data_IF_522917287289
#
_entry.id   IF_522917287289
#
_cell.length_a   1.000
_cell.length_b   1.000
_cell.length_c   1.000
_cell.angle_alpha   90.00
_cell.angle_beta   90.00
_cell.angle_gamma   90.00
#
_symmetry.space_group_name_H-M   'P 1'
#
loop_
_entity.id
_entity.type
_entity.pdbx_description
1 polymer ?
#
# COMPACT_ATOMS: atom_id res chain seq x y z
N UNK A 1 30.05 -79.38 6.26
CA UNK A 1 29.75 -78.37 5.88
C UNK A 1 29.25 -78.36 4.48
N UNK A 2 28.32 -77.98 4.14
CA UNK A 2 27.42 -77.16 2.81
C UNK A 2 28.07 -75.68 2.82
N UNK A 3 29.08 -75.29 1.75
CA UNK A 3 29.43 -74.56 1.00
C UNK A 3 28.26 -73.88 0.44
N UNK A 4 27.69 -72.90 0.75
CA UNK A 4 26.34 -72.27 -0.15
C UNK A 4 27.50 -71.14 -1.35
N UNK A 5 27.50 -71.68 -2.54
CA UNK A 5 27.78 -71.09 -3.47
C UNK A 5 26.82 -69.76 -3.58
N UNK A 6 27.38 -68.39 -3.20
CA UNK A 6 26.82 -66.72 -3.48
C UNK A 6 27.10 -67.03 -5.05
N UNK A 7 25.82 -66.61 -5.67
CA UNK A 7 25.24 -66.89 -7.11
C UNK A 7 25.48 -64.79 -7.58
N UNK A 8 26.91 -64.76 -8.14
CA UNK A 8 26.88 -63.20 -8.59
C UNK A 8 25.71 -63.07 -9.62
N UNK A 9 24.57 -62.57 -9.61
CA UNK A 9 23.96 -62.14 -11.06
C UNK A 9 24.89 -60.89 -11.08
N UNK A 10 25.22 -60.99 -11.84
CA UNK A 10 25.35 -60.18 -13.44
C UNK A 10 24.47 -59.77 -14.34
N UNK A 11 23.69 -59.08 -13.43
CA UNK A 11 22.81 -58.25 -14.71
C UNK A 11 23.10 -57.58 -15.72
N UNK A 12 23.31 -57.95 -16.95
CA UNK A 12 23.82 -57.24 -17.74
C UNK A 12 23.03 -56.59 -18.16
N UNK A 13 23.03 -55.13 -17.81
CA UNK A 13 21.54 -54.07 -18.34
C UNK A 13 22.14 -53.89 -19.87
N UNK A 14 20.61 -53.94 -19.95
CA UNK A 14 20.63 -54.24 -21.99
C UNK A 14 21.04 -52.63 -22.58
N UNK A 15 21.68 -52.47 -23.49
CA UNK A 15 22.50 -51.44 -23.67
C UNK A 15 21.40 -49.99 -24.41
N UNK A 16 20.36 -50.31 -24.73
CA UNK A 16 19.05 -50.20 -25.06
C UNK A 16 18.52 -48.97 -23.93
N UNK A 17 18.67 -49.77 -22.26
CA UNK A 17 18.14 -48.87 -21.40
C UNK A 17 19.20 -47.62 -20.86
N UNK A 18 20.74 -47.72 -21.65
CA UNK A 18 21.64 -46.81 -21.25
C UNK A 18 21.71 -45.70 -21.98
N UNK A 19 20.70 -46.13 -23.44
CA UNK A 19 20.86 -45.15 -24.33
C UNK A 19 19.25 -44.16 -23.82
N UNK A 20 18.17 -44.98 -23.11
CA UNK A 20 17.32 -44.25 -22.97
C UNK A 20 17.36 -42.99 -21.21
N UNK A 21 18.16 -43.48 -20.47
CA UNK A 21 18.53 -43.19 -19.55
C UNK A 21 19.38 -41.12 -20.09
N UNK A 22 20.56 -41.69 -20.92
CA UNK A 22 21.16 -40.99 -21.11
C UNK A 22 20.05 -40.00 -22.17
N UNK A 23 19.10 -40.28 -23.07
CA UNK A 23 18.36 -39.56 -24.09
C UNK A 23 17.69 -38.59 -22.99
N UNK A 24 16.66 -39.13 -21.47
CA UNK A 24 16.43 -38.28 -20.71
C UNK A 24 16.87 -37.58 -20.04
N UNK A 25 18.52 -37.46 -19.94
CA UNK A 25 19.35 -36.98 -19.08
C UNK A 25 19.73 -35.54 -19.87
N UNK A 26 19.51 -35.61 -21.03
CA UNK A 26 20.25 -34.49 -22.39
C UNK A 26 18.71 -33.61 -22.16
N UNK A 27 17.65 -34.54 -22.41
CA UNK A 27 16.42 -34.39 -23.35
C UNK A 27 15.50 -33.12 -22.12
N UNK A 28 15.97 -33.60 -20.97
CA UNK A 28 15.31 -32.64 -19.72
C UNK A 28 15.93 -31.04 -19.62
N UNK A 29 17.21 -30.92 -19.48
CA UNK A 29 17.93 -29.69 -19.70
C UNK A 29 17.36 -28.73 -20.63
N UNK A 30 17.71 -29.77 -21.65
CA UNK A 30 17.46 -28.71 -23.70
C UNK A 30 16.25 -28.69 -23.08
N UNK A 31 14.59 -29.01 -22.53
CA UNK A 31 13.58 -28.86 -22.65
C UNK A 31 13.71 -27.48 -21.94
N UNK A 32 14.01 -27.38 -20.33
CA UNK A 32 14.18 -26.17 -19.77
C UNK A 32 15.13 -24.93 -20.45
N UNK A 33 16.17 -25.35 -21.06
CA UNK A 33 16.49 -24.43 -21.93
C UNK A 33 15.52 -23.50 -23.00
N UNK A 34 14.77 -24.70 -23.41
CA UNK A 34 13.87 -23.81 -24.52
C UNK A 34 13.05 -22.81 -23.83
N UNK A 35 12.33 -23.58 -22.91
CA UNK A 35 11.13 -22.76 -21.61
C UNK A 35 12.14 -21.10 -21.21
N UNK A 36 13.45 -21.49 -20.89
CA UNK A 36 13.92 -20.21 -20.65
C UNK A 36 13.72 -19.19 -21.38
N UNK A 37 14.61 -20.01 -22.61
CA UNK A 37 14.88 -18.83 -23.97
C UNK A 37 12.99 -18.13 -24.24
N UNK A 38 12.28 -18.99 -24.39
CA UNK A 38 10.59 -18.63 -24.49
C UNK A 38 10.39 -17.63 -23.74
N UNK A 39 10.10 -17.72 -22.31
CA UNK A 39 10.40 -16.68 -21.36
C UNK A 39 10.98 -15.11 -21.53
N UNK A 40 12.15 -15.13 -22.17
CA UNK A 40 13.09 -14.43 -21.61
C UNK A 40 13.09 -13.52 -23.51
N UNK A 41 13.02 -14.40 -24.53
CA UNK A 41 13.14 -13.71 -26.12
C UNK A 41 11.27 -13.47 -26.77
N UNK A 42 10.31 -14.07 -26.20
CA UNK A 42 9.55 -14.02 -26.81
C UNK A 42 8.57 -12.90 -26.06
N UNK A 43 8.51 -11.78 -26.65
CA UNK A 43 7.25 -10.84 -25.99
C UNK A 43 5.81 -11.64 -26.17
N UNK A 44 5.72 -11.69 -24.65
CA UNK A 44 3.96 -12.31 -24.59
C UNK A 44 3.13 -11.75 -23.59
N UNK A 45 2.01 -10.93 -23.43
CA UNK A 45 1.67 -10.15 -22.74
C UNK A 45 0.78 -11.02 -21.23
N UNK A 46 0.56 -11.97 -21.48
CA UNK A 46 0.37 -13.31 -20.32
C UNK A 46 1.25 -14.03 -19.64
N UNK A 47 2.78 -13.97 -20.47
CA UNK A 47 3.57 -15.11 -19.64
C UNK A 47 4.91 -14.52 -19.95
N UNK A 48 5.43 -12.94 -20.55
CA UNK A 48 6.83 -12.88 -20.90
C UNK A 48 7.42 -12.16 -19.88
N UNK A 49 8.40 -11.61 -20.32
CA UNK A 49 9.21 -10.11 -19.29
C UNK A 49 8.24 -9.37 -18.74
N UNK A 50 7.87 -8.96 -19.73
CA UNK A 50 6.99 -7.77 -19.56
C UNK A 50 5.61 -7.82 -18.64
N UNK A 51 5.03 -8.88 -18.76
CA UNK A 51 3.91 -9.45 -17.65
C UNK A 51 4.87 -9.22 -16.48
N UNK A 52 5.66 -10.33 -16.05
CA UNK A 52 6.66 -10.39 -14.98
C UNK A 52 7.27 -9.23 -14.33
N UNK A 53 7.98 -8.08 -14.98
CA UNK A 53 7.98 -6.62 -14.92
C UNK A 53 6.65 -6.06 -13.85
N UNK A 54 5.77 -6.03 -14.58
CA UNK A 54 4.22 -5.66 -14.46
C UNK A 54 3.97 -6.20 -13.42
N UNK A 55 3.76 -7.46 -12.87
CA UNK A 55 3.57 -8.37 -11.56
C UNK A 55 4.79 -7.55 -10.42
N UNK A 56 5.69 -7.70 -10.91
CA UNK A 56 6.93 -7.35 -10.31
C UNK A 56 6.72 -5.77 -9.74
N UNK A 57 6.85 -4.62 -10.57
CA UNK A 57 6.12 -3.26 -10.49
C UNK A 57 4.79 -2.86 -9.75
N UNK A 58 3.62 -3.87 -9.93
CA UNK A 58 2.07 -3.48 -9.37
C UNK A 58 2.29 -4.17 -7.62
N UNK A 59 4.01 -4.96 -7.27
CA UNK A 59 4.20 -5.38 -5.82
C UNK A 59 4.71 -4.63 -5.21
N UNK A 60 5.82 -3.76 -6.01
CA UNK A 60 6.76 -3.13 -5.53
C UNK A 60 7.09 -1.88 -5.64
N UNK A 61 6.25 -1.30 -6.73
CA UNK A 61 5.81 0.18 -6.94
C UNK A 61 4.70 0.62 -6.69
N UNK A 62 4.48 1.11 -5.32
CA UNK A 62 3.31 1.74 -4.95
C UNK A 62 3.15 3.53 -5.39
N UNK A 63 2.55 3.47 -6.49
CA UNK A 63 2.16 5.22 -7.08
C UNK A 63 1.20 5.75 -5.84
N UNK A 64 1.78 6.59 -5.21
CA UNK A 64 1.03 7.17 -4.07
C UNK A 64 0.93 8.93 -5.11
N UNK A 65 -0.18 8.92 -5.31
CA UNK A 65 -0.67 10.13 -5.85
C UNK A 65 -0.42 11.18 -4.72
N UNK A 66 0.55 11.96 -5.03
CA UNK A 66 0.98 13.44 -3.71
C UNK A 66 -0.37 14.58 -5.09
N UNK A 67 -1.32 14.73 -3.69
CA UNK A 67 -2.45 15.76 -4.09
C UNK A 67 -1.54 17.07 -4.40
N UNK A 68 -1.64 17.77 -5.27
CA UNK A 68 -1.58 18.78 -5.27
C UNK A 68 -2.59 20.40 -5.00
N UNK A 69 -1.75 21.14 -4.35
CA UNK A 69 -1.86 22.05 -3.66
C UNK A 69 -3.09 22.73 -4.39
N UNK A 70 -4.25 23.17 -4.39
CA UNK A 70 -5.23 24.10 -4.96
C UNK A 70 -5.09 25.49 -5.11
N UNK A 71 -5.01 25.94 -6.14
CA UNK A 71 -4.81 27.85 -5.72
C UNK A 71 -5.91 28.13 -5.36
N UNK A 72 -5.63 29.83 -5.31
CA UNK A 72 -6.97 30.64 -4.60
C UNK A 72 -7.62 30.88 -5.68
N UNK A 73 -8.53 30.86 -5.41
CA UNK A 73 -10.08 31.49 -6.09
C UNK A 73 -10.37 32.59 -5.51
N UNK A 74 -10.33 34.20 -6.28
CA UNK A 74 -10.74 35.27 -6.11
C UNK A 74 -11.23 36.03 -6.76
N UNK A 75 -12.30 36.67 -6.23
CA UNK A 75 -13.11 37.83 -7.00
C UNK A 75 -12.91 38.79 -8.10
N UNK A 76 -13.16 39.72 -8.86
CA UNK A 76 -12.58 41.04 -9.73
C UNK A 76 -11.48 41.77 -8.76
N UNK A 77 -11.63 41.86 -7.44
CA UNK A 77 -10.83 43.06 -6.45
C UNK A 77 -9.99 42.45 -5.94
N UNK A 78 -9.50 41.42 -5.98
CA UNK A 78 -8.84 40.43 -5.45
C UNK A 78 -9.02 39.29 -4.01
N UNK A 79 -10.31 39.38 -4.04
CA UNK A 79 -10.90 38.95 -2.53
C UNK A 79 -10.79 37.68 -2.54
N UNK A 80 -10.55 36.60 -1.41
CA UNK A 80 -10.59 35.20 -1.44
C UNK A 80 -11.63 34.76 -1.25
N UNK A 81 -12.26 34.09 -2.29
CA UNK A 81 -13.63 33.23 -2.25
C UNK A 81 -13.19 32.01 -2.05
N UNK A 82 -12.15 31.19 -2.24
CA UNK A 82 -11.58 29.68 -1.62
C UNK A 82 -10.14 29.80 -1.72
N UNK A 83 -9.91 29.10 -0.79
CA UNK A 83 -8.31 29.13 -0.05
C UNK A 83 -8.17 27.97 0.57
N UNK A 84 -6.87 27.32 -0.11
CA UNK A 84 -6.66 26.32 0.99
C UNK A 84 -5.73 26.25 2.04
N UNK A 85 -5.94 25.72 3.01
CA UNK A 85 -5.20 26.00 4.20
C UNK A 85 -4.61 24.40 4.61
N UNK A 86 -3.40 24.24 4.98
CA UNK A 86 -2.92 23.39 5.11
C UNK A 86 -3.20 22.67 6.52
N UNK A 87 -3.80 21.30 6.54
CA UNK A 87 -4.21 20.63 8.04
C UNK A 87 -3.46 19.09 7.87
N UNK A 88 -3.43 18.76 8.90
CA UNK A 88 -2.73 17.30 8.82
C UNK A 88 -3.82 16.15 9.50
N UNK A 89 -3.76 14.73 8.61
CA UNK A 89 -4.44 13.84 9.25
C UNK A 89 -3.70 13.26 10.14
N UNK A 90 -3.94 12.53 11.17
CA UNK A 90 -3.52 11.51 11.87
C UNK A 90 -4.43 10.05 11.68
N UNK A 91 -3.31 9.45 11.39
CA UNK A 91 -3.21 7.64 11.01
C UNK A 91 -2.59 7.17 11.69
N UNK A 92 -3.05 5.73 12.52
CA UNK A 92 -2.99 4.91 13.03
C UNK A 92 -2.99 3.64 12.80
N UNK A 93 -1.83 2.50 13.05
CA UNK A 93 -1.89 1.31 13.07
C UNK A 93 -2.32 0.87 14.58
N UNK A 94 -3.64 0.11 14.56
CA UNK A 94 -4.18 -0.34 15.96
C UNK A 94 -3.31 -1.88 16.13
N UNK A 95 -2.34 -1.99 15.66
CA UNK A 95 -2.15 -3.32 16.12
C UNK A 95 -0.48 -2.63 16.46
N UNK A 96 -0.14 -1.69 16.98
CA UNK A 96 1.27 -0.98 17.27
C UNK A 96 0.61 -0.34 18.46
N UNK A 97 -0.52 0.20 18.67
CA UNK A 97 -0.50 1.08 19.98
C UNK A 97 -0.92 0.17 21.11
N UNK A 98 -0.12 0.60 22.28
CA UNK A 98 0.41 -0.06 23.39
C UNK A 98 -0.71 0.59 24.23
N UNK A 99 -1.92 -0.34 25.44
CA UNK A 99 -2.71 0.38 26.04
C UNK A 99 -2.11 1.39 27.00
N UNK A 100 -1.09 1.21 27.53
CA UNK A 100 -0.63 2.85 28.02
C UNK A 100 -0.87 3.99 27.19
N UNK A 101 -0.92 3.69 25.95
CA UNK A 101 -0.68 4.99 25.31
C UNK A 101 -1.87 5.51 24.95
N UNK A 102 -2.72 4.93 25.02
CA UNK A 102 -4.50 5.50 25.06
C UNK A 102 -4.97 6.86 26.08
N UNK A 103 -4.61 6.49 26.96
CA UNK A 103 -4.61 7.65 28.07
C UNK A 103 -4.05 8.73 27.25
N UNK A 104 -2.41 8.90 27.09
CA UNK A 104 -1.72 9.98 26.90
C UNK A 104 -2.53 10.53 25.39
N UNK A 105 -2.88 9.76 24.52
CA UNK A 105 -3.64 10.07 23.44
C UNK A 105 -4.92 10.54 23.29
N UNK A 106 -5.45 9.98 24.56
CA UNK A 106 -7.16 10.39 24.78
C UNK A 106 -6.89 12.02 24.70
N UNK A 107 -5.95 12.23 25.92
CA UNK A 107 -5.74 13.82 26.17
C UNK A 107 -4.80 14.61 25.50
N UNK A 108 -4.62 14.44 24.36
CA UNK A 108 -4.43 15.27 23.24
C UNK A 108 -4.58 15.09 22.27
N UNK A 109 -5.61 14.02 21.92
CA UNK A 109 -7.09 14.42 20.82
C UNK A 109 -8.22 14.74 21.74
N UNK A 110 -8.11 15.03 22.83
CA UNK A 110 -9.57 15.85 23.48
C UNK A 110 -10.50 14.75 23.13
N UNK A 111 -10.54 13.38 23.20
CA UNK A 111 -11.77 12.28 23.02
C UNK A 111 -11.45 11.35 24.40
N UNK A 112 -12.50 11.42 24.81
CA UNK A 112 -12.99 10.02 25.61
C UNK A 112 -11.73 9.02 25.69
N UNK A 113 -10.99 8.38 26.31
CA UNK A 113 -10.25 7.24 26.04
C UNK A 113 -11.25 5.79 25.55
N UNK A 114 -12.08 5.93 26.64
CA UNK A 114 -13.35 4.37 26.51
C UNK A 114 -13.47 4.29 24.96
N UNK A 115 -13.90 5.55 24.39
CA UNK A 115 -14.31 5.76 22.86
C UNK A 115 -13.24 5.41 22.17
N UNK A 116 -11.84 6.09 22.30
CA UNK A 116 -10.94 5.47 22.01
C UNK A 116 -10.16 3.84 21.60
N UNK A 117 -10.52 3.33 23.17
CA UNK A 117 -10.24 2.07 23.05
C UNK A 117 -11.23 1.09 21.98
N UNK A 118 -12.52 1.45 22.20
CA UNK A 118 -13.51 0.80 21.11
C UNK A 118 -13.20 1.35 19.80
N UNK A 119 -13.27 1.93 19.26
CA UNK A 119 -12.34 2.34 17.95
C UNK A 119 -10.93 1.68 17.66
N UNK A 120 -10.53 1.76 18.73
CA UNK A 120 -9.00 1.07 18.21
C UNK A 120 -9.16 -1.06 18.41
N UNK A 121 -10.03 -0.85 19.37
CA UNK A 121 -10.94 -2.22 19.12
C UNK A 121 -11.32 -2.81 18.07
N UNK A 122 -12.46 -2.06 17.33
CA UNK A 122 -13.28 -2.27 16.18
C UNK A 122 -12.52 -2.15 15.23
N UNK A 123 -11.28 -1.49 14.94
CA UNK A 123 -10.21 -2.05 13.70
C UNK A 123 -8.92 -2.68 14.24
N UNK A 124 -8.76 -3.69 15.42
CA UNK A 124 -7.31 -4.28 15.40
C UNK A 124 -7.30 -4.69 14.53
N UNK A 125 -7.73 -5.81 13.13
CA UNK A 125 -7.20 -6.66 12.36
C UNK A 125 -6.95 -5.47 11.42
N UNK A 126 -6.62 -4.39 11.16
CA UNK A 126 -6.18 -3.42 9.98
C UNK A 126 -5.53 -2.98 10.47
N UNK A 127 -3.75 -2.71 9.49
CA UNK A 127 -2.79 -2.26 9.45
C UNK A 127 -3.17 -0.80 9.85
N UNK A 128 -3.74 0.29 9.28
CA UNK A 128 -4.30 1.26 8.89
C UNK A 128 -5.46 1.89 9.29
N UNK A 129 -5.59 3.08 9.67
CA UNK A 129 -7.22 3.47 10.43
C UNK A 129 -6.89 5.30 10.30
N UNK A 130 -7.16 5.93 9.99
CA UNK A 130 -7.44 7.32 10.64
C UNK A 130 -7.72 7.65 11.77
N UNK A 131 -7.46 8.20 12.82
CA UNK A 131 -7.61 8.52 14.00
C UNK A 131 -8.77 10.14 13.98
N UNK A 132 -7.86 11.11 13.53
CA UNK A 132 -8.69 11.90 13.02
C UNK A 132 -8.21 12.38 11.48
N UNK A 133 -8.95 13.71 10.93
CA UNK A 133 -8.80 14.42 9.68
C UNK A 133 -8.62 15.65 9.77
N UNK A 134 -8.03 16.56 8.85
CA UNK A 134 -7.80 18.20 8.77
C UNK A 134 -8.05 18.72 10.07
N UNK A 135 -6.94 18.01 10.97
CA UNK A 135 -6.42 18.95 12.28
C UNK A 135 -5.73 20.01 11.79
N UNK A 136 -6.15 21.17 12.75
CA UNK A 136 -5.03 22.05 12.79
C UNK A 136 -3.66 22.34 12.92
N UNK A 137 -2.31 21.99 12.16
CA UNK A 137 -1.06 21.49 12.07
C UNK A 137 -0.57 21.78 13.57
N UNK A 138 -0.73 23.04 14.58
CA UNK A 138 -0.27 22.49 15.99
C UNK A 138 -0.99 21.10 17.03
N UNK A 139 -2.53 21.42 16.40
CA UNK A 139 -2.45 20.17 17.17
C UNK A 139 -2.41 18.62 17.15
N UNK A 140 -2.36 18.82 15.31
CA UNK A 140 -1.54 17.74 14.51
C UNK A 140 0.20 16.87 15.86
N UNK A 141 0.85 18.44 15.81
CA UNK A 141 2.09 18.51 16.03
C UNK A 141 1.98 17.79 17.45
N UNK A 142 0.89 18.26 18.23
CA UNK A 142 1.15 17.83 19.82
C UNK A 142 0.67 16.22 20.22
N UNK A 143 0.06 15.84 19.08
CA UNK A 143 -0.14 14.18 18.57
C UNK A 143 1.12 13.68 18.48
N UNK A 144 1.59 14.25 17.76
CA UNK A 144 2.68 13.46 16.96
C UNK A 144 3.88 13.19 17.87
N UNK A 145 4.12 14.38 18.60
CA UNK A 145 5.54 14.58 19.66
C UNK A 145 5.23 13.99 20.77
N UNK A 146 3.72 13.38 20.95
CA UNK A 146 3.71 11.99 21.82
C UNK A 146 4.81 10.53 21.48
N UNK A 147 5.46 10.36 20.60
CA UNK A 147 6.42 9.64 20.34
C UNK A 147 5.72 7.97 20.33
N UNK A 148 4.60 8.17 19.98
CA UNK A 148 3.66 6.81 20.21
C UNK A 148 3.71 5.97 19.02
N UNK A 149 4.67 4.68 19.38
CA UNK A 149 4.66 3.83 17.85
C UNK A 149 3.62 3.52 16.92
N UNK A 150 3.49 3.46 15.57
CA UNK A 150 2.13 3.15 14.65
C UNK A 150 1.74 4.71 14.55
N UNK A 151 1.73 6.19 15.16
CA UNK A 151 1.24 6.87 14.98
C UNK A 151 2.14 7.84 13.54
N UNK A 152 1.58 8.08 12.77
CA UNK A 152 1.58 9.31 11.56
C UNK A 152 1.28 9.95 11.24
N UNK A 153 2.14 11.01 10.94
CA UNK A 153 0.55 12.54 10.44
C UNK A 153 1.15 12.41 8.45
N UNK A 154 -0.13 13.13 8.28
CA UNK A 154 -0.18 13.22 6.64
C UNK A 154 -0.93 14.85 6.74
N UNK A 155 -0.01 15.30 5.73
CA UNK A 155 -0.15 16.61 5.25
C UNK A 155 -1.54 16.50 4.12
N UNK A 156 -2.43 17.36 4.41
CA UNK A 156 -3.82 17.28 3.82
C UNK A 156 -4.14 18.89 3.92
N UNK A 157 -5.00 19.25 2.78
CA UNK A 157 -5.39 20.71 2.82
C UNK A 157 -7.17 20.57 3.01
N UNK A 158 -7.31 20.94 3.41
CA UNK A 158 -8.67 21.98 3.36
C UNK A 158 -9.21 23.06 3.19
N UNK A 159 -10.04 22.97 1.88
CA UNK A 159 -10.58 24.48 1.63
C UNK A 159 -11.40 24.92 2.38
N UNK A 160 -11.18 26.41 2.60
CA UNK A 160 -12.14 27.50 3.48
C UNK A 160 -12.89 28.39 2.31
N UNK A 161 -13.68 29.17 2.58
CA UNK A 161 -14.79 29.37 1.76
C UNK A 161 -14.99 30.78 2.34
N UNK A 162 -13.95 31.83 2.60
CA UNK A 162 -14.19 33.35 3.58
C UNK A 162 -15.67 33.84 3.06
N UNK A 163 -16.27 33.75 2.33
CA UNK A 163 -17.56 34.27 1.53
C UNK A 163 -19.12 33.22 2.07
N UNK A 164 -18.63 32.45 1.83
CA UNK A 164 -19.76 31.22 2.52
C UNK A 164 -21.04 31.19 1.67
N UNK A 165 -22.49 30.98 2.47
CA UNK A 165 -23.17 30.81 1.71
C UNK A 165 -23.26 31.96 0.10
N UNK A 166 -22.70 32.82 0.31
CA UNK A 166 -23.20 33.73 -0.57
C UNK A 166 -22.49 33.70 -1.99
N UNK A 167 -21.58 32.80 -1.93
CA UNK A 167 -20.60 32.39 -3.54
C UNK A 167 -21.18 31.32 -3.42
N UNK A 168 -21.49 29.93 -2.62
CA UNK A 168 -21.62 28.95 -2.69
C UNK A 168 -21.99 27.99 -4.19
N UNK A 169 -22.96 28.95 -4.91
CA UNK A 169 -23.76 28.42 -5.80
C UNK A 169 -22.32 28.30 -7.05
N UNK A 170 -21.92 29.44 -7.03
CA UNK A 170 -21.07 29.54 -8.25
C UNK A 170 -19.52 29.37 -7.77
N UNK A 171 -18.75 29.09 -7.07
CA UNK A 171 -17.24 28.35 -6.45
C UNK A 171 -18.19 26.92 -6.32
N UNK A 172 -18.45 26.59 -5.70
CA UNK A 172 -19.02 24.90 -5.30
C UNK A 172 -18.35 24.66 -3.79
N UNK A 173 -17.97 23.54 -3.94
CA UNK A 173 -17.35 22.97 -2.75
C UNK A 173 -16.46 21.43 -3.14
N UNK A 174 -15.74 21.18 -2.20
CA UNK A 174 -14.62 20.20 -2.38
C UNK A 174 -15.23 18.94 -1.10
N UNK A 175 -15.12 17.49 -1.39
CA UNK A 175 -15.16 16.86 -0.35
C UNK A 175 -14.22 16.76 0.72
N UNK A 176 -13.82 15.55 1.85
CA UNK A 176 -13.06 15.41 2.78
C UNK A 176 -11.73 15.45 1.84
N UNK A 177 -11.47 14.84 0.64
CA UNK A 177 -10.32 14.66 0.08
C UNK A 177 -9.84 15.38 -1.08
N UNK A 178 -10.42 16.66 -0.54
CA UNK A 178 -10.23 18.10 -2.10
C UNK A 178 -10.25 17.78 -2.87
N UNK A 179 -11.36 16.52 -3.49
CA UNK A 179 -12.07 16.86 -4.86
C UNK A 179 -13.21 17.76 -4.84
N UNK A 180 -12.87 18.28 -5.89
CA UNK A 180 -14.48 19.33 -6.57
C UNK A 180 -15.75 18.43 -6.61
N UNK A 181 -16.78 19.57 -6.02
CA UNK A 181 -17.97 18.43 -6.32
C UNK A 181 -19.27 18.95 -7.30
N UNK A 182 -18.56 20.36 -6.86
CA UNK A 182 -19.85 21.05 -7.94
C UNK A 182 -18.83 22.67 -8.07
N UNK A 183 -19.73 23.48 -8.85
CA UNK A 183 -19.03 25.05 -9.25
C UNK A 183 -17.78 25.07 -10.27
N UNK A 184 -17.05 26.12 -9.76
CA UNK A 184 -15.47 26.23 -10.40
C UNK A 184 -14.61 25.32 -9.49
N UNK A 185 -14.56 24.55 -8.29
CA UNK A 185 -13.94 23.76 -7.73
C UNK A 185 -13.64 22.51 -8.49
#
# INVERSE_FOLDING_TARGET
SKKVAKKSVNAVIPRWRYYLVMLSLVSLPLILLAKVAQLQIIPNETRGVDFLQTQGDNRSIRRVVVPAYRGLITDRNGEPLAISTPVTAISVNPQQIREQDIDRLSVAMNTPAAQLRARLKRYRNKSFMYLARQLPTEQAERILDLGITGISGRREYKRFYPAGEVTAQLVGFTDINDSGQEGME
#
